data_IF_816459688914
#
_entry.id   IF_816459688914
#
_cell.length_a   1.000
_cell.length_b   1.000
_cell.length_c   1.000
_cell.angle_alpha   90.00
_cell.angle_beta   90.00
_cell.angle_gamma   90.00
#
_symmetry.space_group_name_H-M   'P 1'
#
loop_
_entity.id
_entity.type
_entity.pdbx_description
1 polymer ?
#
# COMPACT_ATOMS: atom_id res chain seq x y z
N UNK A 1 -20.74 64.67 -12.10
CA UNK A 1 -19.58 64.47 -12.18
C UNK A 1 -18.56 63.39 -11.52
N UNK A 2 -18.47 62.36 -11.89
CA UNK A 2 -17.87 61.44 -10.58
C UNK A 2 -17.34 60.42 -11.18
N UNK A 3 -16.60 59.98 -10.30
CA UNK A 3 -15.72 58.77 -9.97
C UNK A 3 -16.26 57.94 -9.43
N UNK A 4 -15.98 56.62 -9.98
CA UNK A 4 -16.13 55.23 -9.35
C UNK A 4 -14.93 54.31 -10.25
N UNK A 5 -13.93 54.36 -9.34
CA UNK A 5 -12.97 53.16 -10.06
C UNK A 5 -12.24 52.50 -8.71
N UNK A 6 -12.48 51.21 -8.74
CA UNK A 6 -11.75 50.53 -8.13
C UNK A 6 -11.99 49.48 -6.91
N UNK A 7 -12.48 48.20 -7.41
CA UNK A 7 -11.62 47.35 -6.14
C UNK A 7 -12.82 45.57 -6.51
N UNK A 8 -11.80 45.04 -7.53
CA UNK A 8 -11.68 43.41 -8.35
C UNK A 8 -10.57 43.33 -8.78
N UNK A 9 -9.43 43.29 -7.72
CA UNK A 9 -8.19 42.24 -8.54
C UNK A 9 -7.46 41.41 -6.71
N UNK A 10 -8.00 41.01 -6.10
CA UNK A 10 -7.49 40.48 -5.03
C UNK A 10 -7.57 38.83 -4.70
N UNK A 11 -8.34 38.34 -5.36
CA UNK A 11 -9.33 36.93 -5.13
C UNK A 11 -9.11 35.74 -5.36
N UNK A 12 -7.93 35.93 -7.11
CA UNK A 12 -7.65 35.13 -7.90
C UNK A 12 -6.32 34.19 -6.78
N UNK A 13 -5.12 35.10 -6.66
CA UNK A 13 -3.86 33.97 -6.23
C UNK A 13 -3.94 33.60 -5.16
N UNK A 14 -4.68 33.54 -4.15
CA UNK A 14 -4.85 32.30 -2.96
C UNK A 14 -5.41 31.08 -3.42
N UNK A 15 -5.67 31.06 -4.55
CA UNK A 15 -6.22 29.44 -4.71
C UNK A 15 -5.50 28.81 -5.50
N UNK A 16 -4.82 29.29 -6.38
CA UNK A 16 -4.06 28.99 -6.91
C UNK A 16 -2.34 28.22 -6.52
N UNK A 17 -1.82 29.08 -5.64
CA UNK A 17 -1.10 28.59 -4.43
C UNK A 17 -1.32 27.35 -3.35
N UNK A 18 -2.70 27.08 -3.09
CA UNK A 18 -2.94 25.70 -2.53
C UNK A 18 -2.73 24.20 -3.42
N UNK A 19 -3.67 24.96 -4.52
CA UNK A 19 -3.67 23.50 -5.53
C UNK A 19 -2.36 23.29 -5.85
N UNK A 20 -1.16 24.27 -5.77
CA UNK A 20 0.17 23.68 -6.18
C UNK A 20 0.95 23.05 -5.49
N UNK A 21 0.69 23.53 -3.51
CA UNK A 21 1.52 22.51 -2.90
C UNK A 21 0.71 21.20 -2.72
N UNK A 22 -0.61 20.94 -3.17
CA UNK A 22 -0.88 19.56 -3.03
C UNK A 22 -0.60 18.97 -3.81
N UNK A 23 -0.20 19.14 -5.44
CA UNK A 23 0.23 18.11 -6.64
C UNK A 23 1.91 18.14 -6.32
N UNK A 24 1.99 18.77 -5.56
CA UNK A 24 3.83 18.90 -5.34
C UNK A 24 4.34 18.49 -4.70
N UNK A 25 3.39 17.42 -3.05
CA UNK A 25 3.51 16.88 -1.90
C UNK A 25 2.94 15.62 -2.87
N UNK A 26 2.36 15.17 -3.38
CA UNK A 26 1.50 14.02 -3.98
C UNK A 26 2.10 13.23 -5.04
N UNK A 27 3.45 13.99 -6.23
CA UNK A 27 4.57 14.45 -7.05
C UNK A 27 5.87 13.02 -6.49
N UNK A 28 5.69 13.84 -4.70
CA UNK A 28 7.13 12.51 -3.97
C UNK A 28 6.25 11.94 -3.23
N UNK A 29 4.75 11.07 -3.36
CA UNK A 29 4.63 10.13 -2.89
C UNK A 29 5.57 8.90 -3.81
N UNK A 30 6.09 7.86 -2.71
CA UNK A 30 6.50 6.81 -3.00
C UNK A 30 5.76 5.44 -2.16
N UNK A 31 5.10 5.87 -1.74
CA UNK A 31 4.37 4.63 -0.84
C UNK A 31 3.09 4.86 -0.27
N UNK A 32 2.24 4.08 -0.34
CA UNK A 32 1.25 4.44 -0.31
C UNK A 32 -0.01 2.12 0.55
N UNK A 33 -0.99 2.10 1.03
CA UNK A 33 -1.92 1.22 0.82
C UNK A 33 -2.48 1.33 -0.02
N UNK A 34 -3.14 0.52 -0.73
CA UNK A 34 -4.34 0.28 -1.45
C UNK A 34 -5.58 1.24 -1.58
N UNK A 35 -6.50 1.91 -1.56
CA UNK A 35 -7.54 2.81 -1.18
C UNK A 35 -9.03 2.07 -1.66
N UNK A 36 -8.64 0.48 -2.62
CA UNK A 36 -9.67 -0.25 -3.10
C UNK A 36 -8.70 -1.55 -3.83
N UNK A 37 -8.98 -2.57 -2.92
CA UNK A 37 -8.60 -4.17 -3.75
C UNK A 37 -9.21 -4.17 -4.95
N UNK A 38 -8.92 -5.17 -5.68
CA UNK A 38 -8.97 -5.41 -7.53
C UNK A 38 -11.10 -6.15 -7.19
N UNK A 39 -11.25 -6.14 -5.86
CA UNK A 39 -12.50 -7.03 -5.72
C UNK A 39 -12.96 -8.19 -6.04
N UNK A 40 -12.16 -9.01 -6.42
CA UNK A 40 -12.17 -10.75 -6.11
C UNK A 40 -11.11 -11.57 -5.62
N UNK A 41 -11.16 -10.79 -4.12
CA UNK A 41 -10.74 -11.29 -2.72
C UNK A 41 -8.54 -11.00 -3.25
N UNK A 42 -7.77 -12.39 -2.95
CA UNK A 42 -6.69 -12.10 -3.22
C UNK A 42 -6.52 -12.75 -4.87
N UNK A 43 -7.28 -12.60 -5.40
CA UNK A 43 -6.49 -13.04 -7.00
C UNK A 43 -6.59 -11.95 -7.50
N UNK A 44 -5.05 -11.25 -7.25
CA UNK A 44 -4.93 -10.24 -7.82
C UNK A 44 -4.43 -9.67 -9.25
N UNK A 45 -4.38 -10.89 -10.04
CA UNK A 45 -3.95 -11.65 -11.57
C UNK A 45 -2.36 -11.33 -11.12
N UNK A 46 -2.12 -12.46 -9.94
CA UNK A 46 -0.60 -12.67 -9.51
C UNK A 46 0.32 -11.60 -9.51
N UNK A 47 1.62 -11.15 -9.41
CA UNK A 47 2.32 -10.18 -9.25
C UNK A 47 2.15 -9.29 -10.31
N UNK A 48 2.21 -9.33 -11.49
CA UNK A 48 1.86 -8.56 -12.31
C UNK A 48 0.40 -8.11 -12.46
N UNK A 49 -0.63 -8.49 -12.33
CA UNK A 49 -1.33 -7.72 -12.07
C UNK A 49 -1.83 -6.57 -10.67
N UNK A 50 -0.81 -7.16 -9.93
CA UNK A 50 -1.08 -6.32 -8.68
C UNK A 50 -0.15 -4.95 -8.79
N UNK A 51 0.99 -5.39 -9.52
CA UNK A 51 2.07 -4.34 -9.75
C UNK A 51 1.00 -3.11 -10.70
N UNK A 52 0.12 -3.70 -11.89
CA UNK A 52 -0.75 -2.71 -12.59
C UNK A 52 -1.41 -2.01 -11.56
N UNK A 53 -2.08 -2.77 -10.44
CA UNK A 53 -3.56 -2.22 -9.41
C UNK A 53 -2.41 -0.73 -8.94
N UNK A 54 -0.99 -1.43 -8.71
CA UNK A 54 0.00 -0.38 -7.68
C UNK A 54 -0.20 1.30 -9.36
N UNK A 55 0.49 1.00 -10.22
CA UNK A 55 0.47 1.82 -11.05
C UNK A 55 -0.79 2.41 -10.68
N UNK A 56 -1.72 2.09 -11.64
CA UNK A 56 -3.05 2.66 -11.85
C UNK A 56 -3.64 3.88 -11.09
N UNK A 57 -3.39 2.86 -9.39
CA UNK A 57 -3.81 3.97 -7.80
C UNK A 57 -2.87 4.92 -8.14
N UNK A 58 -1.99 4.89 -8.69
CA UNK A 58 -0.56 6.20 -8.33
C UNK A 58 -0.74 7.05 -9.34
N UNK A 59 -1.16 5.96 -10.45
CA UNK A 59 -1.41 7.46 -11.93
C UNK A 59 -2.75 8.20 -11.31
N UNK A 60 -3.85 7.66 -10.94
CA UNK A 60 -4.63 8.44 -10.73
C UNK A 60 -4.84 9.82 -9.38
N UNK A 61 -3.45 9.45 -8.55
CA UNK A 61 -3.45 10.37 -7.70
C UNK A 61 -2.20 10.72 -7.71
N UNK A 62 -1.62 11.42 -9.34
CA UNK A 62 -0.66 12.08 -9.96
C UNK A 62 0.64 11.76 -9.63
N UNK A 63 0.85 10.60 -8.99
CA UNK A 63 1.72 9.88 -9.17
C UNK A 63 2.60 8.60 -9.69
N UNK A 64 2.36 8.58 -11.26
CA UNK A 64 2.21 7.66 -11.92
C UNK A 64 3.50 7.87 -12.63
N UNK A 65 4.54 8.81 -12.96
CA UNK A 65 5.83 8.55 -13.74
C UNK A 65 6.93 8.17 -12.57
N UNK A 66 6.12 7.59 -11.71
CA UNK A 66 7.12 6.05 -11.19
C UNK A 66 7.08 4.87 -11.45
N UNK A 67 7.68 4.06 -11.45
CA UNK A 67 7.30 2.30 -11.42
C UNK A 67 7.54 1.91 -9.85
N UNK A 68 5.36 1.65 -10.04
CA UNK A 68 5.31 0.99 -8.82
C UNK A 68 4.97 -0.21 -8.81
N UNK A 69 5.71 -0.95 -7.72
CA UNK A 69 5.19 -2.46 -7.39
C UNK A 69 4.29 -2.53 -6.08
N UNK A 70 4.37 -3.73 -6.05
CA UNK A 70 2.98 -4.33 -4.79
C UNK A 70 4.08 -5.09 -3.83
N UNK A 71 3.66 -4.32 -2.50
CA UNK A 71 5.10 -5.52 -1.70
C UNK A 71 4.50 -6.51 -1.45
N UNK A 72 4.66 -7.70 -1.96
CA UNK A 72 4.06 -9.26 -1.98
C UNK A 72 4.90 -10.01 -2.25
N UNK A 73 5.33 -10.96 -1.53
CA UNK A 73 6.12 -12.50 -1.83
C UNK A 73 5.59 -13.55 -2.79
N UNK A 74 6.26 -13.93 -3.33
CA UNK A 74 4.98 -15.29 -4.20
C UNK A 74 6.29 -16.85 -4.02
N UNK A 75 5.79 -17.62 -3.86
CA UNK A 75 6.26 -19.13 -4.46
C UNK A 75 7.20 -19.49 -5.57
N UNK A 76 7.86 -20.01 -5.64
CA UNK A 76 8.53 -20.46 -6.59
C UNK A 76 7.13 -21.21 -7.66
N UNK A 77 6.98 -21.10 -8.84
CA UNK A 77 6.12 -21.92 -9.97
C UNK A 77 6.30 -21.65 -10.92
N UNK A 78 6.51 -22.95 -11.98
CA UNK A 78 6.50 -22.75 -13.27
C UNK A 78 7.78 -22.30 -13.89
N UNK A 79 9.00 -22.89 -13.09
CA UNK A 79 10.20 -22.32 -13.42
C UNK A 79 10.83 -20.81 -13.54
N UNK A 80 9.95 -20.25 -12.73
CA UNK A 80 10.19 -18.92 -11.80
C UNK A 80 10.64 -19.28 -10.01
N UNK A 81 11.81 -18.52 -10.17
CA UNK A 81 12.06 -18.38 -8.73
C UNK A 81 10.83 -18.16 -7.71
N UNK A 82 11.09 -18.38 -6.51
CA UNK A 82 10.42 -17.41 -5.39
C UNK A 82 11.25 -15.81 -5.37
N UNK A 83 9.79 -15.43 -5.02
CA UNK A 83 10.17 -13.76 -4.99
C UNK A 83 9.80 -13.19 -3.44
N UNK A 84 11.03 -12.66 -2.89
CA UNK A 84 10.89 -11.90 -1.68
C UNK A 84 9.67 -10.48 -1.74
N UNK A 85 9.20 -10.03 -1.33
CA UNK A 85 8.19 -8.68 -1.48
C UNK A 85 9.79 -7.35 -0.89
N UNK A 86 10.38 -7.82 -0.02
CA UNK A 86 11.48 -6.88 0.32
C UNK A 86 12.06 -6.56 -1.33
N UNK A 87 12.51 -7.35 -2.21
CA UNK A 87 13.52 -7.37 -3.12
C UNK A 87 13.14 -6.66 -4.63
N UNK A 88 11.35 -6.40 -4.09
CA UNK A 88 10.82 -5.83 -5.39
C UNK A 88 10.68 -4.67 -5.25
N UNK A 89 10.73 -3.77 -4.25
CA UNK A 89 10.42 -2.30 -3.99
C UNK A 89 11.72 -1.26 -3.87
N UNK A 90 12.42 -1.45 -4.56
CA UNK A 90 13.99 -0.38 -4.85
C UNK A 90 14.51 -0.40 -3.58
N UNK A 91 15.28 0.53 -3.08
CA UNK A 91 15.73 0.89 -2.09
C UNK A 91 15.53 1.88 -1.15
N UNK A 92 14.53 2.87 -1.23
CA UNK A 92 14.09 3.95 -0.66
C UNK A 92 15.10 5.06 -0.17
N UNK A 93 14.63 6.31 -0.01
CA UNK A 93 13.71 6.63 0.77
C UNK A 93 12.42 6.50 0.38
N UNK A 94 10.69 5.84 1.22
CA UNK A 94 9.90 6.15 0.77
C UNK A 94 9.48 7.43 1.79
N UNK A 95 8.13 7.48 1.03
CA UNK A 95 7.17 9.02 1.71
C UNK A 95 5.87 8.59 0.96
N UNK A 96 5.13 8.74 2.06
CA UNK A 96 3.84 8.73 2.01
C UNK A 96 3.30 9.97 1.56
N UNK A 97 1.28 9.83 1.36
CA UNK A 97 1.21 11.46 0.31
C UNK A 97 1.23 12.30 0.86
N UNK A 98 1.47 12.61 2.37
CA UNK A 98 1.51 13.66 3.07
C UNK A 98 2.97 14.66 2.85
N UNK A 99 4.30 13.37 2.31
CA UNK A 99 5.12 13.88 2.66
C UNK A 99 6.08 13.18 3.77
N UNK A 100 5.79 12.64 4.60
CA UNK A 100 6.30 12.03 5.81
C UNK A 100 6.79 10.72 5.02
N UNK A 101 8.47 10.60 5.54
CA UNK A 101 9.27 9.35 5.18
C UNK A 101 8.95 8.32 6.26
N UNK A 102 8.20 7.41 5.47
CA UNK A 102 8.15 5.99 6.49
C UNK A 102 8.87 5.30 6.91
N UNK A 103 9.88 4.54 5.71
CA UNK A 103 11.35 4.32 5.93
C UNK A 103 12.37 4.56 5.28
N UNK A 104 13.75 5.00 5.53
CA UNK A 104 15.19 5.62 5.14
C UNK A 104 15.80 3.89 4.02
N UNK A 105 15.27 2.98 3.81
CA UNK A 105 15.51 2.00 3.59
C UNK A 105 15.15 0.36 3.55
N UNK A 106 15.12 -0.49 2.92
CA UNK A 106 15.16 -1.80 2.98
C UNK A 106 15.29 -2.14 4.68
N UNK A 107 16.43 -1.90 5.31
CA UNK A 107 16.10 -2.32 6.52
C UNK A 107 15.52 -1.54 7.79
N UNK A 108 15.37 -0.68 7.33
CA UNK A 108 14.97 0.90 8.22
C UNK A 108 13.50 0.11 8.32
N UNK A 109 12.63 -0.28 7.08
CA UNK A 109 11.40 -0.86 6.50
C UNK A 109 10.63 -1.76 7.49
N UNK A 110 12.26 -2.59 7.46
CA UNK A 110 12.00 -4.05 8.02
C UNK A 110 12.52 -4.14 10.06
N UNK A 111 12.54 -3.22 10.63
CA UNK A 111 13.18 -2.71 11.72
C UNK A 111 12.19 -2.18 12.69
N UNK A 112 12.46 -1.49 13.47
CA UNK A 112 11.51 -0.94 14.52
C UNK A 112 11.76 0.80 13.98
N UNK A 113 13.00 0.94 13.14
CA UNK A 113 13.00 2.49 12.83
C UNK A 113 11.64 3.17 11.39
N UNK A 114 11.15 2.44 10.78
CA UNK A 114 9.95 2.24 10.19
C UNK A 114 9.28 3.48 11.00
N UNK A 115 8.45 4.39 10.25
CA UNK A 115 7.08 5.23 10.96
C UNK A 115 6.00 4.99 10.77
N UNK A 116 5.92 3.31 10.36
CA UNK A 116 4.44 3.03 9.46
C UNK A 116 3.51 3.13 11.19
N UNK A 117 2.24 2.76 10.69
CA UNK A 117 1.66 2.99 11.79
C UNK A 117 -0.16 3.78 11.06
N UNK A 118 -1.10 3.73 12.01
CA UNK A 118 -2.46 4.30 11.46
C UNK A 118 -2.37 5.59 10.94
N UNK A 119 -1.62 6.84 11.27
CA UNK A 119 -1.39 7.92 10.89
C UNK A 119 -0.37 8.00 9.39
N UNK A 120 0.50 6.85 9.40
CA UNK A 120 1.27 7.25 8.48
C UNK A 120 1.09 6.39 7.61
N UNK A 121 0.20 5.13 7.68
CA UNK A 121 0.10 3.87 6.67
C UNK A 121 -1.27 4.90 5.57
N UNK A 122 -0.86 5.58 5.08
CA UNK A 122 -1.89 6.22 4.27
C UNK A 122 -2.17 5.55 3.08
N UNK A 123 -3.26 5.73 2.32
CA UNK A 123 -3.39 5.44 0.89
C UNK A 123 -3.21 6.12 -0.20
N UNK A 124 -3.11 6.06 -1.51
CA UNK A 124 -2.65 7.34 -2.31
C UNK A 124 -3.34 8.56 -2.65
N UNK A 125 -4.72 8.96 -1.80
CA UNK A 125 -5.61 9.61 -1.85
C UNK A 125 -5.07 10.57 -0.57
N UNK A 126 -4.10 10.02 0.39
CA UNK A 126 -3.30 10.58 1.78
C UNK A 126 -4.69 10.00 2.69
N UNK A 127 -5.55 9.40 2.07
CA UNK A 127 -6.36 9.19 3.54
C UNK A 127 -6.15 7.87 4.53
N UNK A 128 -6.71 7.99 5.60
CA UNK A 128 -6.61 6.25 6.45
C UNK A 128 -7.44 5.08 5.83
N UNK A 129 -6.44 3.72 5.96
CA UNK A 129 -7.70 2.84 5.81
C UNK A 129 -8.40 2.74 7.44
N UNK A 130 -9.41 2.72 6.63
CA UNK A 130 -10.34 2.12 8.48
C UNK A 130 -9.78 0.69 9.50
N UNK A 131 -9.73 1.34 10.60
CA UNK A 131 -9.28 0.57 11.52
C UNK A 131 -9.59 -1.06 11.55
N UNK A 132 -11.12 -1.22 11.11
CA UNK A 132 -11.56 -2.17 10.95
C UNK A 132 -11.38 -3.28 9.54
N UNK A 133 -10.67 -2.71 8.84
CA UNK A 133 -9.79 -3.18 7.63
C UNK A 133 -8.35 -3.02 7.71
N UNK A 134 -7.33 -3.53 8.76
CA UNK A 134 -6.46 -3.27 9.18
C UNK A 134 -5.74 -4.23 8.82
N UNK A 135 -5.71 -5.46 8.39
CA UNK A 135 -5.56 -6.73 7.52
C UNK A 135 -4.67 -6.16 6.14
N UNK A 136 -3.67 -6.55 5.88
CA UNK A 136 -2.91 -5.84 4.62
C UNK A 136 -2.06 -7.07 3.79
N UNK A 137 -2.63 -7.62 2.97
CA UNK A 137 -2.10 -8.94 2.18
C UNK A 137 -0.47 -8.40 1.91
N UNK A 138 0.17 -9.39 1.82
CA UNK A 138 1.75 -9.82 1.81
C UNK A 138 2.58 -10.53 1.37
N UNK A 139 2.38 -11.58 2.09
CA UNK A 139 2.83 -12.98 2.10
C UNK A 139 4.13 -13.59 2.38
N UNK A 140 4.32 -12.41 3.29
CA UNK A 140 5.90 -12.11 3.79
C UNK A 140 6.24 -12.82 5.05
N UNK A 141 7.10 -12.65 5.53
CA UNK A 141 7.59 -13.42 6.84
C UNK A 141 8.13 -11.54 7.53
N UNK A 142 8.34 -11.09 8.77
CA UNK A 142 8.72 -10.14 9.10
C UNK A 142 9.64 -9.36 8.06
N UNK A 143 11.05 -10.20 7.96
CA UNK A 143 12.53 -9.57 7.45
C UNK A 143 11.69 -9.06 5.65
N UNK A 144 10.68 -9.64 5.74
CA UNK A 144 10.26 -8.82 3.94
C UNK A 144 10.27 -10.56 3.14
N UNK A 145 10.99 -11.33 3.71
CA UNK A 145 11.13 -13.01 2.55
C UNK A 145 9.46 -13.44 2.44
N UNK A 146 9.69 -14.49 1.56
CA UNK A 146 8.37 -15.10 1.45
C UNK A 146 8.44 -15.62 2.83
N UNK A 147 6.81 -15.94 3.47
CA UNK A 147 6.54 -17.39 4.33
C UNK A 147 6.45 -18.22 4.01
N UNK A 148 6.93 -18.84 4.38
CA UNK A 148 7.40 -20.50 4.45
C UNK A 148 6.18 -21.33 4.67
N UNK A 149 5.49 -22.48 3.89
CA UNK A 149 4.78 -23.20 3.73
C UNK A 149 3.87 -22.85 2.19
N UNK A 150 2.91 -22.71 1.80
CA UNK A 150 1.96 -22.29 0.63
C UNK A 150 2.03 -21.47 0.08
N UNK A 151 2.30 -21.51 -1.10
CA UNK A 151 2.04 -20.28 -1.80
C UNK A 151 0.85 -19.53 -1.55
N UNK A 152 0.90 -17.73 -1.17
CA UNK A 152 0.46 -17.48 -0.84
C UNK A 152 -1.31 -16.88 -1.75
N UNK A 153 -1.98 -17.59 -1.47
CA UNK A 153 -3.46 -17.95 -2.30
C UNK A 153 -3.33 -17.69 -4.32
N UNK A 154 -2.56 -18.95 -3.98
CA UNK A 154 -2.09 -19.68 -5.56
C UNK A 154 -1.21 -18.62 -6.20
N UNK A 155 -0.13 -18.01 -5.13
CA UNK A 155 0.59 -16.63 -6.02
C UNK A 155 -0.15 -15.52 -6.51
N UNK A 156 -1.36 -15.22 -5.75
CA UNK A 156 -2.15 -13.66 -5.80
C UNK A 156 -3.35 -14.29 -7.01
N UNK A 157 -3.53 -15.61 -7.61
CA UNK A 157 -4.35 -15.77 -7.68
C UNK A 157 -5.92 -16.48 -7.91
N UNK A 158 -5.51 -17.01 -6.63
CA UNK A 158 -6.96 -17.18 -6.13
C UNK A 158 -7.77 -16.61 -5.03
N UNK A 159 -8.98 -16.58 -5.51
CA UNK A 159 -10.09 -16.07 -4.84
C UNK A 159 -11.30 -17.03 -3.71
N UNK A 160 -10.23 -18.25 -3.82
CA UNK A 160 -11.03 -19.16 -3.14
C UNK A 160 -11.15 -19.23 -1.86
N UNK A 161 -12.41 -20.31 -1.00
CA UNK A 161 -12.62 -20.33 0.36
C UNK A 161 -11.32 -20.75 0.81
N UNK A 162 -10.74 -21.52 0.38
CA UNK A 162 -9.90 -22.17 1.38
C UNK A 162 -8.21 -21.43 0.97
N UNK A 163 -6.92 -22.19 1.35
CA UNK A 163 -5.84 -21.86 1.70
C UNK A 163 -5.68 -20.15 2.50
N UNK A 164 -5.09 -19.32 1.89
CA UNK A 164 -4.52 -18.11 2.82
C UNK A 164 -3.01 -17.35 2.61
N UNK A 165 -3.09 -16.44 3.08
CA UNK A 165 -1.96 -15.92 2.85
C UNK A 165 -1.18 -15.04 4.09
N UNK A 166 -0.30 -14.28 4.35
CA UNK A 166 0.36 -13.70 5.46
C UNK A 166 -0.37 -12.43 5.12
N UNK A 167 -1.15 -11.67 6.42
CA UNK A 167 -1.26 -10.52 6.69
C UNK A 167 -0.54 -9.85 6.92
N UNK A 168 -0.36 -8.35 7.34
CA UNK A 168 0.02 -7.74 8.37
C UNK A 168 -0.62 -6.59 8.50
N UNK A 169 -0.36 -5.75 9.95
CA UNK A 169 -1.72 -4.90 10.25
C UNK A 169 -0.95 -3.55 10.20
N UNK A 170 -1.38 -2.46 9.28
CA UNK A 170 -1.41 -1.21 9.16
C UNK A 170 -1.14 -0.23 9.81
N UNK A 171 -1.63 -0.71 10.95
CA UNK A 171 -1.91 -0.15 12.18
C UNK A 171 -0.94 -0.33 13.24
N UNK A 172 -0.32 -1.43 13.29
CA UNK A 172 0.78 -2.12 14.05
C UNK A 172 0.19 -2.55 15.49
N UNK A 173 -1.54 -2.67 15.29
CA UNK A 173 -2.28 -2.89 16.15
C UNK A 173 -3.41 -4.06 15.89
N UNK A 174 -3.82 -5.23 16.84
CA UNK A 174 -4.11 -6.15 16.41
C UNK A 174 -4.19 -7.25 17.28
N UNK A 175 -4.77 -8.37 16.80
CA UNK A 175 -4.88 -9.73 16.75
C UNK A 175 -3.72 -10.73 16.42
N UNK A 176 -3.55 -11.94 16.72
CA UNK A 176 -2.54 -12.99 16.08
C UNK A 176 -1.40 -13.05 16.72
N UNK A 177 -0.43 -13.85 15.76
CA UNK A 177 1.15 -14.29 17.01
C UNK A 177 1.75 -12.53 16.25
N UNK A 178 1.59 -12.01 15.60
CA UNK A 178 2.59 -10.70 15.88
C UNK A 178 2.12 -9.52 15.62
N UNK A 179 0.60 -9.14 16.58
CA UNK A 179 0.13 -8.16 16.20
C UNK A 179 0.48 -6.67 16.09
N UNK A 180 1.67 -6.56 16.23
CA UNK A 180 2.75 -4.88 15.94
C UNK A 180 3.68 -5.38 14.83
N UNK A 181 3.17 -6.38 13.75
CA UNK A 181 4.02 -6.32 12.70
C UNK A 181 3.03 -5.73 11.60
N UNK A 182 3.95 -4.95 10.88
CA UNK A 182 2.96 -4.13 9.33
C UNK A 182 2.70 -4.97 8.36
N UNK A 183 3.52 -6.12 8.41
CA UNK A 183 4.13 -6.92 7.52
C UNK A 183 3.54 -8.44 7.47
N UNK A 184 3.48 -8.96 9.05
CA UNK A 184 3.70 -10.45 9.27
C UNK A 184 2.80 -10.84 10.38
N UNK A 185 1.49 -10.32 10.48
CA UNK A 185 0.71 -10.60 11.64
C UNK A 185 0.12 -12.05 11.99
N UNK A 186 -0.95 -12.30 11.01
CA UNK A 186 -1.05 -13.88 11.03
C UNK A 186 -1.81 -13.80 9.52
N UNK A 187 -1.85 -15.51 9.52
CA UNK A 187 -2.59 -15.94 8.39
C UNK A 187 -3.87 -15.43 7.67
N UNK A 188 -4.44 -15.07 6.79
CA UNK A 188 -5.90 -14.64 6.45
C UNK A 188 -6.66 -15.98 6.39
N UNK A 189 -7.80 -16.27 7.14
CA UNK A 189 -8.89 -17.47 6.72
C UNK A 189 -8.94 -17.75 5.12
N UNK A 190 -8.87 -17.53 4.43
CA UNK A 190 -8.77 -18.17 3.55
C UNK A 190 -8.83 -16.88 1.81
N UNK A 191 -8.83 -16.65 0.69
CA UNK A 191 -8.48 -16.00 -0.26
C UNK A 191 -9.15 -15.51 -0.91
N UNK A 192 -10.98 -16.19 -0.05
CA UNK A 192 -12.29 -15.10 -1.14
C UNK A 192 -12.02 -13.42 -0.03
N UNK A 193 -13.03 -13.17 -1.06
CA UNK A 193 -13.32 -11.44 -0.42
C UNK A 193 -13.79 -11.52 0.73
N UNK A 194 -14.91 -12.56 1.27
CA UNK A 194 -15.31 -12.72 2.30
C UNK A 194 -14.61 -13.28 3.08
N UNK A 195 -13.52 -13.89 3.25
CA UNK A 195 -12.62 -14.21 4.42
C UNK A 195 -11.30 -13.52 4.70
N UNK A 196 -11.29 -12.77 3.72
CA UNK A 196 -10.52 -11.54 3.95
C UNK A 196 -11.20 -10.29 4.70
N UNK A 197 -12.08 -10.01 4.66
CA UNK A 197 -13.51 -9.38 5.46
C UNK A 197 -13.35 -9.26 6.61
N UNK A 198 -13.48 -11.11 6.69
CA UNK A 198 -13.48 -11.96 7.94
C UNK A 198 -12.58 -11.91 8.80
N UNK A 199 -11.29 -11.76 8.29
CA UNK A 199 -9.76 -11.67 9.20
C UNK A 199 -9.74 -10.16 9.42
N UNK A 200 -10.33 -9.49 8.73
CA UNK A 200 -9.96 -7.65 9.58
C UNK A 200 -9.30 -7.37 8.30
N UNK A 201 -9.35 -7.94 6.83
CA UNK A 201 -9.28 -6.93 5.51
C UNK A 201 -10.09 -6.15 4.78
N UNK A 202 -9.77 -5.77 3.41
CA UNK A 202 -10.67 -6.00 2.52
C UNK A 202 -9.93 -6.11 0.78
N UNK A 203 -8.48 -7.09 1.26
CA UNK A 203 -7.98 -7.10 -0.43
C UNK A 203 -7.18 -5.97 -0.48
N UNK A 204 -6.38 -5.27 0.34
CA UNK A 204 -5.42 -3.92 0.00
C UNK A 204 -4.11 -4.99 0.78
N UNK A 205 -3.14 -4.41 -0.53
CA UNK A 205 -1.93 -4.90 -0.23
C UNK A 205 -0.89 -2.99 -0.49
N UNK A 206 0.32 -3.02 0.08
CA UNK A 206 1.27 -1.95 -0.13
C UNK A 206 1.60 -1.80 -1.53
N UNK A 207 2.03 -0.22 -1.54
CA UNK A 207 2.87 -0.04 -3.26
C UNK A 207 3.83 0.87 -2.69
N UNK A 208 4.83 0.53 -3.33
CA UNK A 208 5.98 1.00 -3.08
C UNK A 208 6.70 1.40 -4.87
N UNK A 209 7.14 2.58 -4.60
CA UNK A 209 8.10 3.10 -6.20
C UNK A 209 9.43 2.80 -6.26
N UNK A 210 9.51 2.30 -7.10
CA UNK A 210 11.23 2.28 -7.04
C UNK A 210 12.06 3.52 -7.75
#
# INVERSE_FOLDING_TARGET
MSKLIGASIRIAVFAALVFQGVSAQQNQMSFFITSAGPGNGANLGGLAGADKHCQTLAAAAGAGNRTWRAYLSAAAAAGQPAVNARDRIGKGPWMNAKGVVVAKSVADLHSDANTLGGENSLTEKGAQVPGNQHDILTGSQADGTLQTGDAPCGNWTSAETSGGAMVGHHTKQGGGAAPNSWNAAHSSKGCSQQNLIATGGNGYFYCFAN
#
